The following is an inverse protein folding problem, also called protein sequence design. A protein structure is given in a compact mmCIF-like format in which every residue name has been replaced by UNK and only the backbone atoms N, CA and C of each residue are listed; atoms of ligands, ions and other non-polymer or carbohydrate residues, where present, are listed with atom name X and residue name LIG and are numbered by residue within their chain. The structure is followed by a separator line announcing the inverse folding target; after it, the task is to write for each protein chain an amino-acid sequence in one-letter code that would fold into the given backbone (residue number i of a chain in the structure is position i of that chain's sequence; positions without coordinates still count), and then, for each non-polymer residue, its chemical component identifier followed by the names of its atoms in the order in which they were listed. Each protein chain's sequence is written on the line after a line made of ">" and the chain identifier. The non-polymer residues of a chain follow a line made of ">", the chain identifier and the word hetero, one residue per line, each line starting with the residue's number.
data_IF_081201545442
#
_entry.id   IF_081201545442
#
_cell.length_a   1.000
_cell.length_b   1.000
_cell.length_c   1.000
_cell.angle_alpha   90.00
_cell.angle_beta   90.00
_cell.angle_gamma   90.00
#
_symmetry.space_group_name_H-M   'P 1'
#
loop_
_entity.id
_entity.type
_entity.pdbx_description
1 polymer ?
#
# COMPACT_ATOMS: atom_id res chain seq x y z
N UNK A 1 10.95 43.56 -4.99
CA UNK A 1 11.88 43.90 -4.09
C UNK A 1 12.62 42.79 -4.02
N UNK A 2 13.87 42.03 -4.25
CA UNK A 2 15.17 43.00 -4.96
C UNK A 2 16.01 42.59 -4.10
N UNK A 3 17.01 41.72 -4.62
CA UNK A 3 18.32 41.84 -4.39
C UNK A 3 18.60 41.34 -2.59
N UNK A 4 19.69 40.65 -2.26
CA UNK A 4 20.84 40.23 -2.83
C UNK A 4 21.30 38.94 -2.47
N UNK A 5 21.61 37.67 -3.68
CA UNK A 5 22.66 36.45 -3.70
C UNK A 5 24.25 37.12 -3.36
N UNK A 6 24.45 37.21 -2.09
CA UNK A 6 26.14 37.12 -2.38
C UNK A 6 26.96 35.81 -2.48
N UNK A 7 27.47 35.28 -3.38
CA UNK A 7 28.03 34.44 -3.44
C UNK A 7 29.48 34.72 -2.78
N UNK A 8 29.67 33.71 -2.11
CA UNK A 8 30.77 33.68 -1.31
C UNK A 8 31.84 32.34 -0.69
N UNK A 9 32.80 31.36 -1.02
CA UNK A 9 32.85 30.52 -0.43
C UNK A 9 32.47 29.32 0.34
N UNK A 10 32.79 28.31 -0.76
CA UNK A 10 33.73 26.75 -0.52
C UNK A 10 33.78 26.39 0.83
N UNK A 11 32.67 26.00 1.85
CA UNK A 11 32.59 26.06 2.61
C UNK A 11 32.02 24.23 3.06
N UNK A 12 32.93 23.14 2.94
CA UNK A 12 32.57 21.91 2.87
C UNK A 12 32.02 21.53 3.97
N UNK A 13 30.54 21.04 4.11
CA UNK A 13 29.69 21.08 5.09
C UNK A 13 30.20 20.01 5.48
N UNK A 14 31.33 19.47 6.65
CA UNK A 14 30.91 18.29 7.54
C UNK A 14 29.42 17.70 7.65
N UNK A 15 29.59 16.53 8.03
CA UNK A 15 28.20 16.10 8.00
C UNK A 15 28.55 16.11 9.75
N UNK A 16 27.07 16.27 10.65
CA UNK A 16 27.26 16.52 11.88
C UNK A 16 27.57 14.85 12.55
N UNK A 17 28.73 14.95 12.47
CA UNK A 17 29.50 14.48 13.75
C UNK A 17 28.23 13.29 15.03
N UNK A 18 27.61 12.63 14.87
CA UNK A 18 26.63 11.67 16.04
C UNK A 18 27.31 10.93 16.59
N UNK A 19 28.37 12.18 17.66
CA UNK A 19 29.03 11.35 18.66
C UNK A 19 28.06 10.23 19.61
N UNK A 20 28.69 8.77 19.76
CA UNK A 20 28.03 7.89 20.71
C UNK A 20 28.37 8.33 21.77
N UNK A 21 27.57 8.11 22.92
CA UNK A 21 27.35 8.44 24.36
C UNK A 21 28.52 7.68 25.04
N UNK A 22 28.91 8.18 26.17
CA UNK A 22 29.59 7.50 27.13
C UNK A 22 28.73 5.58 27.70
N UNK A 23 27.43 5.43 26.83
CA UNK A 23 26.86 4.44 27.17
C UNK A 23 27.05 2.87 26.20
N UNK A 24 27.74 2.03 26.70
CA UNK A 24 27.88 0.76 25.73
C UNK A 24 26.54 0.41 25.02
N UNK A 25 25.48 0.89 25.64
CA UNK A 25 24.05 0.27 25.13
C UNK A 25 23.68 0.90 23.63
N UNK A 26 24.56 1.73 23.49
CA UNK A 26 24.65 1.97 21.81
C UNK A 26 25.44 1.50 20.71
N UNK A 27 26.01 0.37 21.27
CA UNK A 27 27.36 -0.22 20.88
C UNK A 27 26.51 -1.42 20.04
N UNK A 28 25.34 -2.00 20.86
CA UNK A 28 24.74 -2.91 20.62
C UNK A 28 23.81 -2.84 19.30
N UNK A 29 23.46 -1.63 18.79
CA UNK A 29 22.85 -1.40 18.01
C UNK A 29 23.47 -2.04 16.39
N UNK A 30 25.12 -1.83 16.67
CA UNK A 30 25.91 -2.25 15.61
C UNK A 30 25.76 -3.96 15.46
N UNK A 31 25.30 -4.94 16.12
CA UNK A 31 25.27 -5.83 15.96
C UNK A 31 23.73 -6.13 14.62
N UNK A 32 23.32 -5.17 14.48
CA UNK A 32 21.94 -5.34 13.43
C UNK A 32 22.96 -5.02 11.88
N UNK A 33 23.94 -4.66 11.87
CA UNK A 33 24.71 -4.51 10.95
C UNK A 33 25.60 -5.54 10.21
N UNK A 34 24.77 -6.53 9.98
CA UNK A 34 25.46 -8.18 9.70
C UNK A 34 26.78 -8.04 8.49
N UNK A 35 26.86 -6.64 7.72
CA UNK A 35 27.76 -6.37 6.88
C UNK A 35 29.06 -5.57 7.28
N UNK A 36 28.89 -5.28 8.50
CA UNK A 36 29.98 -4.39 9.56
C UNK A 36 31.16 -5.28 9.26
N UNK A 37 32.00 -5.13 8.74
CA UNK A 37 33.48 -5.60 8.64
C UNK A 37 34.46 -5.35 8.98
N UNK A 38 34.82 -3.63 9.11
CA UNK A 38 35.58 -2.80 10.15
C UNK A 38 34.97 -1.83 10.56
N UNK A 39 35.25 -1.33 11.43
CA UNK A 39 34.35 -0.52 13.14
C UNK A 39 35.81 0.45 13.46
N UNK A 40 35.61 1.88 13.55
CA UNK A 40 36.52 2.72 14.16
C UNK A 40 35.96 3.40 14.71
N UNK A 41 36.17 3.49 16.66
CA UNK A 41 35.10 4.19 17.66
C UNK A 41 36.08 4.95 17.99
N UNK A 42 37.72 5.39 17.84
CA UNK A 42 38.97 6.22 17.60
C UNK A 42 37.90 7.84 18.12
N UNK A 43 37.99 8.49 19.28
CA UNK A 43 38.04 9.82 19.51
C UNK A 43 36.39 9.51 19.87
N UNK A 44 35.71 9.21 20.06
CA UNK A 44 33.79 8.66 20.86
C UNK A 44 34.57 8.64 22.49
N UNK A 45 33.39 9.42 23.20
CA UNK A 45 33.67 8.98 24.76
C UNK A 45 33.62 7.80 25.03
N UNK A 46 33.03 6.81 24.45
CA UNK A 46 33.04 5.33 25.01
C UNK A 46 34.04 5.04 25.06
N UNK A 47 35.25 5.01 23.92
CA UNK A 47 36.50 4.42 23.67
C UNK A 47 37.56 5.07 25.04
N UNK A 48 36.96 6.27 25.60
CA UNK A 48 37.87 6.98 26.26
C UNK A 48 37.57 6.21 27.83
N UNK A 49 37.48 5.17 28.12
CA UNK A 49 36.58 4.49 29.26
C UNK A 49 38.13 3.31 29.41
N UNK A 50 38.89 3.84 30.31
CA UNK A 50 40.19 2.64 30.83
C UNK A 50 39.85 1.50 31.45
N UNK A 51 38.59 1.67 32.37
CA UNK A 51 38.63 0.25 32.55
C UNK A 51 37.55 -0.60 32.19
N UNK A 52 37.35 -0.67 30.86
CA UNK A 52 36.26 -1.05 30.31
C UNK A 52 37.20 -1.60 29.07
N UNK A 53 37.17 -3.07 28.73
CA UNK A 53 37.89 -3.39 27.85
C UNK A 53 36.91 -3.72 26.46
N UNK A 54 36.95 -2.32 25.63
CA UNK A 54 35.64 -2.06 24.73
C UNK A 54 36.20 -2.78 23.11
N UNK A 55 37.60 -3.22 23.26
CA UNK A 55 38.04 -3.44 22.16
C UNK A 55 37.84 -5.34 22.05
N UNK A 56 37.54 -5.80 23.29
CA UNK A 56 37.31 -7.41 23.62
C UNK A 56 35.89 -7.26 23.51
N UNK A 57 34.69 -6.38 23.77
CA UNK A 57 33.50 -6.62 23.94
C UNK A 57 33.00 -6.56 22.53
N UNK A 58 33.62 -5.48 21.74
CA UNK A 58 33.32 -5.36 20.16
C UNK A 58 33.31 -6.19 19.56
N UNK A 59 34.58 -7.06 19.46
CA UNK A 59 34.77 -8.10 18.75
C UNK A 59 34.50 -9.51 19.00
N UNK A 60 33.48 -9.17 20.55
CA UNK A 60 32.31 -10.50 21.17
C UNK A 60 31.17 -9.82 20.33
N UNK A 61 30.52 -8.96 20.47
CA UNK A 61 29.67 -8.61 19.61
C UNK A 61 29.10 -8.31 18.63
N UNK A 62 30.38 -8.65 17.63
CA UNK A 62 30.15 -8.18 16.12
C UNK A 62 31.21 -9.44 15.53
N UNK A 63 30.57 -10.37 15.40
CA UNK A 63 31.05 -11.90 14.73
C UNK A 63 31.45 -11.95 13.52
N UNK A 64 30.94 -10.73 12.95
CA UNK A 64 31.40 -10.58 11.09
C UNK A 64 32.67 -9.27 10.97
N UNK A 65 32.89 -8.69 12.44
CA UNK A 65 34.12 -8.09 11.93
C UNK A 65 35.49 -8.50 11.94
N UNK A 66 35.90 -8.16 10.61
CA UNK A 66 37.94 -8.23 10.38
C UNK A 66 38.86 -7.20 11.31
N UNK A 67 37.85 -5.84 11.08
CA UNK A 67 38.83 -4.82 11.82
C UNK A 67 38.31 -3.92 12.52
N UNK A 68 38.86 -3.79 13.90
CA UNK A 68 39.04 -2.55 14.86
C UNK A 68 40.11 -2.16 14.79
N UNK A 69 39.55 -0.55 15.13
CA UNK A 69 40.82 0.43 15.57
C UNK A 69 42.04 -0.11 14.19
N UNK A 70 41.50 -0.25 13.11
CA UNK A 70 42.61 -0.18 11.65
C UNK A 70 43.57 -1.84 12.04
N UNK A 71 42.84 -2.41 12.84
CA UNK A 71 43.91 -3.42 13.52
C UNK A 71 43.01 -4.82 13.44
N UNK A 72 43.69 -5.99 12.72
CA UNK A 72 42.81 -6.78 12.32
C UNK A 72 43.11 -8.05 13.69
N UNK A 73 41.79 -8.32 13.35
CA UNK A 73 40.86 -9.08 14.51
C UNK A 73 41.66 -10.32 14.02
N UNK A 74 42.73 -10.99 15.33
CA UNK A 74 43.18 -12.78 15.11
C UNK A 74 42.04 -13.65 16.23
N UNK A 75 41.67 -14.55 15.12
CA UNK A 75 41.02 -15.86 15.89
C UNK A 75 41.41 -16.15 17.49
N UNK A 76 42.61 -16.22 17.86
CA UNK A 76 42.95 -16.14 19.32
C UNK A 76 42.50 -14.40 20.14
N UNK A 77 42.58 -13.95 20.01
CA UNK A 77 41.98 -12.63 20.45
C UNK A 77 39.86 -12.74 20.11
N UNK A 78 39.35 -13.39 19.56
CA UNK A 78 38.10 -13.46 19.57
C UNK A 78 38.05 -14.75 20.30
N UNK A 79 38.05 -16.25 20.49
CA UNK A 79 38.65 -16.97 21.82
C UNK A 79 38.45 -16.72 23.13
N UNK A 80 39.24 -15.30 23.31
CA UNK A 80 39.78 -14.79 24.89
C UNK A 80 38.39 -13.63 24.78
N UNK A 81 38.31 -13.07 24.02
CA UNK A 81 37.03 -11.34 23.93
C UNK A 81 35.84 -12.66 24.45
N UNK A 82 35.19 -13.90 23.89
CA UNK A 82 34.36 -14.85 24.06
C UNK A 82 34.19 -14.97 25.13
N UNK A 83 35.32 -15.91 25.64
CA UNK A 83 35.24 -16.19 27.03
C UNK A 83 34.72 -15.13 27.91
N UNK A 84 35.66 -13.90 28.00
CA UNK A 84 35.44 -13.07 28.90
C UNK A 84 33.75 -12.56 29.13
N UNK A 85 33.55 -12.12 27.53
CA UNK A 85 31.82 -11.47 27.55
C UNK A 85 30.79 -12.37 26.91
N UNK A 86 31.06 -13.89 27.51
CA UNK A 86 30.45 -14.92 27.03
C UNK A 86 28.75 -14.61 27.84
N UNK A 87 28.21 -13.98 29.06
CA UNK A 87 27.03 -13.96 29.28
C UNK A 87 26.75 -12.42 29.06
N UNK A 88 27.38 -11.21 28.51
CA UNK A 88 27.06 -10.29 28.28
C UNK A 88 25.91 -10.73 26.54
N UNK A 89 26.96 -10.96 26.15
CA UNK A 89 26.60 -11.73 24.77
C UNK A 89 25.60 -12.20 24.44
N UNK A 90 25.03 -13.62 25.43
CA UNK A 90 24.02 -14.01 25.61
C UNK A 90 22.61 -12.92 26.45
N UNK A 91 22.90 -12.43 26.79
CA UNK A 91 22.12 -11.11 27.24
C UNK A 91 21.88 -10.14 26.03
N UNK A 92 22.75 -9.93 25.25
CA UNK A 92 22.62 -8.92 24.56
C UNK A 92 21.88 -9.58 22.85
N UNK A 93 22.00 -11.00 22.95
CA UNK A 93 21.62 -11.71 21.75
C UNK A 93 19.82 -12.10 21.75
N UNK A 94 19.90 -12.10 23.40
CA UNK A 94 18.27 -12.33 23.99
C UNK A 94 17.69 -11.38 23.71
N UNK A 95 17.77 -9.84 23.91
CA UNK A 95 17.43 -8.97 23.76
C UNK A 95 17.05 -8.49 22.45
N UNK A 96 18.25 -8.82 21.29
CA UNK A 96 18.39 -8.43 19.62
C UNK A 96 16.93 -9.43 19.34
N UNK A 97 17.12 -10.99 19.34
CA UNK A 97 15.99 -11.53 19.42
C UNK A 97 14.79 -11.32 19.36
N UNK A 98 14.51 -10.59 20.68
CA UNK A 98 13.19 -10.06 21.37
C UNK A 98 12.69 -9.35 20.63
N UNK A 99 13.48 -8.11 20.03
CA UNK A 99 13.49 -6.88 19.43
C UNK A 99 13.42 -7.38 17.97
N UNK A 100 13.77 -8.29 17.58
CA UNK A 100 13.63 -8.78 15.74
C UNK A 100 12.21 -9.57 15.72
N UNK A 101 11.90 -10.21 16.78
CA UNK A 101 10.59 -11.30 16.49
C UNK A 101 9.58 -9.79 16.78
N UNK A 102 9.39 -8.53 18.47
CA UNK A 102 8.61 -7.94 17.94
C UNK A 102 8.56 -7.04 16.77
N UNK A 103 9.59 -6.66 16.26
CA UNK A 103 9.37 -6.11 14.60
C UNK A 103 8.70 -6.59 13.60
N UNK A 104 8.69 -7.89 13.85
CA UNK A 104 8.62 -9.01 12.51
C UNK A 104 6.76 -9.20 13.11
N UNK A 105 6.58 -9.22 14.04
CA UNK A 105 5.12 -9.38 14.52
C UNK A 105 4.39 -7.70 14.20
N UNK A 106 4.84 -6.71 14.65
CA UNK A 106 4.50 -5.22 14.28
C UNK A 106 4.30 -5.29 12.93
N UNK A 107 5.37 -5.67 11.79
CA UNK A 107 5.52 -5.64 10.81
C UNK A 107 4.36 -6.47 9.86
N UNK A 108 4.06 -7.85 10.61
CA UNK A 108 2.99 -8.55 10.14
C UNK A 108 1.43 -8.04 10.54
N UNK A 109 1.55 -7.19 11.63
CA UNK A 109 0.30 -6.74 11.97
C UNK A 109 -0.56 -6.04 11.13
N UNK A 110 0.60 -4.66 11.37
CA UNK A 110 0.72 -3.44 10.14
C UNK A 110 0.28 -4.08 8.75
N UNK A 111 0.74 -5.23 8.02
CA UNK A 111 0.68 -5.46 6.69
C UNK A 111 -0.60 -6.25 6.59
N UNK A 112 -1.29 -6.75 7.81
CA UNK A 112 -2.48 -7.36 7.84
C UNK A 112 -4.24 -6.14 7.93
N UNK A 113 -3.10 -5.29 8.79
CA UNK A 113 -4.37 -3.91 9.07
C UNK A 113 -4.28 -2.90 7.53
N UNK A 114 -3.62 -3.04 7.36
CA UNK A 114 -3.31 -2.44 5.56
C UNK A 114 -4.34 -3.37 4.85
N UNK A 115 -3.84 -4.58 4.75
CA UNK A 115 -4.78 -5.56 3.89
C UNK A 115 -6.44 -5.49 4.04
N UNK A 116 -6.95 -5.52 5.69
CA UNK A 116 -8.33 -5.45 6.52
C UNK A 116 -8.66 -4.08 5.79
N UNK A 117 -8.19 -2.84 5.81
CA UNK A 117 -8.48 -1.92 5.47
C UNK A 117 -8.88 -1.83 3.87
N UNK A 118 -7.82 -2.40 3.26
CA UNK A 118 -7.88 -2.34 1.53
C UNK A 118 -8.99 -3.40 0.99
N UNK A 119 -9.21 -4.15 2.10
CA UNK A 119 -10.77 -4.82 2.35
C UNK A 119 -12.14 -4.40 2.59
N UNK A 120 -11.75 -3.20 3.52
CA UNK A 120 -13.16 -2.66 3.81
C UNK A 120 -13.81 -2.89 4.56
N UNK A 121 -13.06 -3.97 5.60
CA UNK A 121 -13.41 -4.74 6.93
C UNK A 121 -13.03 -4.91 7.82
N UNK A 122 -11.77 -3.54 7.63
CA UNK A 122 -11.11 -3.27 8.99
C UNK A 122 -12.17 -3.37 10.29
N UNK A 123 -11.67 -4.03 11.80
CA UNK A 123 -12.58 -3.91 12.54
C UNK A 123 -14.07 -4.38 12.46
N UNK A 124 -14.20 -5.53 11.78
CA UNK A 124 -14.94 -6.74 11.64
C UNK A 124 -14.02 -8.04 11.73
N UNK A 125 -13.16 -8.48 12.13
CA UNK A 125 -12.31 -9.18 12.40
C UNK A 125 -12.62 -10.20 13.40
N UNK A 126 -13.31 -9.47 14.50
CA UNK A 126 -14.00 -9.44 15.73
C UNK A 126 -14.97 -9.04 15.86
N UNK A 127 -14.98 -9.16 17.93
CA UNK A 127 -16.24 -8.62 18.10
C UNK A 127 -16.03 -6.66 18.39
N UNK A 128 -15.20 -6.01 17.15
CA UNK A 128 -15.19 -4.33 17.62
C UNK A 128 -16.72 -4.05 17.54
N UNK A 129 -16.89 -4.16 16.31
CA UNK A 129 -18.91 -3.73 16.08
C UNK A 129 -19.47 -4.07 17.41
N UNK A 130 -19.74 -4.79 17.72
CA UNK A 130 -20.36 -5.28 18.89
C UNK A 130 -20.21 -4.30 20.49
N UNK A 131 -18.42 -4.18 20.42
CA UNK A 131 -18.05 -3.66 21.66
C UNK A 131 -18.65 -2.31 21.51
N UNK A 132 -18.50 -1.65 20.13
CA UNK A 132 -19.27 -0.11 19.74
C UNK A 132 -20.37 -0.32 20.00
N UNK A 133 -21.10 -0.85 20.29
CA UNK A 133 -22.78 -1.02 20.62
C UNK A 133 -23.05 -0.65 21.71
N UNK A 134 -21.89 -0.54 23.01
CA UNK A 134 -22.18 0.03 24.46
C UNK A 134 -20.99 0.36 24.53
N UNK A 135 -20.23 1.38 23.80
CA UNK A 135 -19.32 2.38 23.79
C UNK A 135 -20.38 3.52 24.63
N UNK A 136 -19.96 4.14 25.41
CA UNK A 136 -20.74 5.20 26.35
C UNK A 136 -22.39 5.34 26.07
N UNK A 137 -22.77 4.07 26.70
CA UNK A 137 -23.89 3.61 26.97
C UNK A 137 -24.24 2.75 28.20
N UNK A 138 -23.93 3.98 29.06
CA UNK A 138 -23.95 3.66 30.72
C UNK A 138 -25.71 3.12 31.37
N UNK A 139 -26.32 3.85 30.31
CA UNK A 139 -27.55 3.62 30.67
C UNK A 139 -28.12 2.67 30.16
N UNK A 140 -27.95 2.05 29.00
CA UNK A 140 -28.13 0.73 27.98
C UNK A 140 -27.78 -0.31 28.70
N UNK A 141 -26.73 -0.29 29.53
CA UNK A 141 -26.17 -1.23 30.42
C UNK A 141 -26.45 -1.85 31.68
N UNK A 142 -27.14 -0.77 32.56
CA UNK A 142 -28.02 -0.85 33.46
C UNK A 142 -29.17 -1.82 33.14
N UNK A 143 -29.79 -2.24 31.89
CA UNK A 143 -30.73 -3.40 31.54
C UNK A 143 -30.05 -4.73 31.91
N UNK A 144 -28.68 -5.34 31.78
CA UNK A 144 -27.95 -6.41 32.15
C UNK A 144 -28.00 -6.28 33.46
N UNK A 145 -28.55 -5.36 34.73
CA UNK A 145 -28.79 -5.94 36.45
C UNK A 145 -29.71 -6.47 36.20
N UNK A 146 -30.95 -6.61 35.47
CA UNK A 146 -32.35 -7.37 35.79
C UNK A 146 -32.17 -8.77 35.79
N UNK A 147 -30.95 -9.50 35.92
CA UNK A 147 -31.31 -10.53 35.89
C UNK A 147 -30.24 -11.42 35.08
N UNK A 148 -30.01 -12.85 35.08
CA UNK A 148 -29.60 -14.11 34.37
C UNK A 148 -29.75 -13.92 33.25
N UNK A 149 -31.40 -13.87 32.68
CA UNK A 149 -31.97 -13.98 31.53
C UNK A 149 -31.80 -12.70 30.87
N UNK A 150 -31.52 -11.29 30.97
CA UNK A 150 -31.23 -10.34 30.28
C UNK A 150 -29.11 -10.48 30.33
N UNK A 151 -28.52 -11.42 30.50
CA UNK A 151 -27.13 -11.76 30.40
C UNK A 151 -27.47 -12.81 29.55
N UNK A 152 -27.73 -14.05 29.37
CA UNK A 152 -28.21 -14.96 28.40
C UNK A 152 -28.82 -14.27 27.43
N UNK A 153 -29.50 -13.53 27.11
CA UNK A 153 -30.27 -13.04 25.64
C UNK A 153 -28.98 -11.74 25.09
N UNK A 154 -27.96 -11.26 25.73
CA UNK A 154 -26.89 -10.81 25.55
C UNK A 154 -25.97 -11.28 25.02
N UNK A 155 -25.19 -12.28 25.74
CA UNK A 155 -24.27 -13.76 25.26
C UNK A 155 -24.64 -13.76 23.57
N UNK A 156 -26.42 -14.55 23.46
CA UNK A 156 -27.35 -14.94 22.04
C UNK A 156 -26.68 -13.39 21.04
N UNK A 157 -27.33 -11.90 21.85
CA UNK A 157 -27.16 -11.12 20.59
C UNK A 157 -25.62 -10.43 20.19
N UNK A 158 -24.41 -11.16 20.82
CA UNK A 158 -23.12 -11.04 20.94
C UNK A 158 -22.87 -12.34 19.65
N UNK A 159 -23.72 -13.35 20.15
CA UNK A 159 -22.85 -14.20 19.12
C UNK A 159 -23.20 -14.29 17.92
N UNK A 160 -24.74 -13.75 17.65
CA UNK A 160 -25.72 -13.73 16.18
C UNK A 160 -24.81 -12.46 15.87
N UNK A 161 -24.67 -11.42 16.10
CA UNK A 161 -24.13 -10.39 15.97
C UNK A 161 -22.24 -10.51 15.33
N UNK A 162 -22.00 -11.44 15.73
CA UNK A 162 -20.61 -11.86 15.64
C UNK A 162 -20.61 -12.97 14.21
N UNK A 163 -21.41 -13.94 13.82
CA UNK A 163 -21.55 -14.59 12.63
C UNK A 163 -22.13 -13.69 11.90
N UNK A 164 -22.51 -12.68 11.53
CA UNK A 164 -22.97 -11.97 10.34
C UNK A 164 -21.79 -10.96 10.54
N UNK A 165 -20.83 -10.15 11.29
CA UNK A 165 -20.00 -9.39 10.53
C UNK A 165 -18.69 -10.65 10.31
N UNK A 166 -18.73 -11.66 10.57
CA UNK A 166 -17.79 -12.73 9.52
C UNK A 166 -18.21 -13.08 8.68
N UNK A 167 -19.43 -13.33 8.23
CA UNK A 167 -19.99 -13.32 6.76
C UNK A 167 -19.58 -12.02 5.76
N UNK A 168 -19.36 -10.58 6.87
CA UNK A 168 -19.49 -9.91 5.76
C UNK A 168 -17.51 -9.65 5.83
N UNK A 169 -16.98 -10.01 6.77
CA UNK A 169 -15.56 -9.89 6.88
C UNK A 169 -15.25 -10.97 6.07
N UNK A 170 -15.69 -12.07 5.46
CA UNK A 170 -15.13 -12.84 4.45
C UNK A 170 -15.23 -12.45 2.97
N UNK A 171 -16.59 -12.32 3.24
CA UNK A 171 -16.86 -11.23 1.93
C UNK A 171 -16.18 -10.64 1.38
N UNK A 172 -15.61 -9.23 2.01
CA UNK A 172 -15.02 -8.41 1.61
C UNK A 172 -13.47 -9.19 1.33
N UNK A 173 -12.91 -10.18 2.11
CA UNK A 173 -11.55 -10.79 2.05
C UNK A 173 -11.55 -11.39 0.56
N UNK A 174 -12.95 -12.05 -0.16
CA UNK A 174 -13.21 -12.59 -1.09
C UNK A 174 -13.03 -11.76 -2.24
N UNK A 175 -14.14 -10.51 -2.21
CA UNK A 175 -14.13 -9.34 -3.18
C UNK A 175 -12.50 -8.29 -3.47
N UNK A 176 -11.83 -8.58 -2.21
CA UNK A 176 -10.53 -8.03 -2.60
C UNK A 176 -9.29 -8.70 -3.09
N UNK A 177 -9.58 -10.16 -3.01
CA UNK A 177 -8.77 -10.63 -4.28
C UNK A 177 -9.31 -11.10 -5.21
N UNK A 178 -10.48 -11.20 -5.66
CA UNK A 178 -11.07 -10.85 -6.93
C UNK A 178 -10.86 -9.81 -7.81
N UNK A 179 -10.62 -8.87 -7.23
CA UNK A 179 -10.15 -6.96 -7.87
C UNK A 179 -9.36 -7.00 -7.47
N UNK A 180 -8.36 -7.52 -7.08
CA UNK A 180 -6.53 -7.17 -6.87
C UNK A 180 -6.31 -7.72 -8.19
N UNK A 181 -6.83 -9.41 -8.33
CA UNK A 181 -6.51 -9.59 -9.15
C UNK A 181 -6.91 -9.17 -10.55
N UNK A 182 -7.96 -8.53 -11.12
CA UNK A 182 -8.51 -7.58 -11.63
C UNK A 182 -7.64 -6.89 -12.32
N UNK A 183 -7.31 -6.08 -11.16
CA UNK A 183 -6.51 -4.75 -11.01
C UNK A 183 -5.08 -5.02 -11.88
N UNK A 184 -4.38 -6.21 -11.13
CA UNK A 184 -3.19 -7.00 -12.03
C UNK A 184 -3.28 -7.19 -13.23
N UNK A 185 -4.11 -8.09 -13.40
CA UNK A 185 -4.55 -8.40 -15.05
C UNK A 185 -4.23 -7.73 -15.93
N UNK A 186 -5.57 -6.18 -15.62
CA UNK A 186 -5.38 -5.02 -16.53
C UNK A 186 -4.11 -3.97 -16.36
N UNK A 187 -3.81 -3.96 -15.78
CA UNK A 187 -2.35 -3.70 -15.74
C UNK A 187 -1.17 -4.35 -16.41
N UNK A 188 -0.90 -5.83 -16.51
CA UNK A 188 0.13 -6.34 -16.65
C UNK A 188 -0.19 -6.11 -18.80
N UNK A 189 -2.11 -6.92 -18.82
CA UNK A 189 -2.02 -6.44 -20.03
C UNK A 189 -1.52 -4.57 -20.95
N UNK A 190 -1.96 -3.92 -20.54
CA UNK A 190 -1.31 -2.87 -20.51
C UNK A 190 -0.11 -2.49 -20.77
N UNK A 191 0.43 -2.78 -19.75
CA UNK A 191 2.16 -2.75 -20.16
C UNK A 191 2.59 -3.61 -21.01
N UNK A 192 2.20 -5.03 -21.24
CA UNK A 192 2.28 -5.92 -22.20
C UNK A 192 2.05 -4.84 -23.74
N UNK A 193 0.75 -4.56 -23.96
CA UNK A 193 0.60 -4.26 -25.31
C UNK A 193 1.48 -2.32 -25.68
N UNK A 194 1.79 -1.71 -24.22
CA UNK A 194 2.38 -0.76 -24.42
C UNK A 194 4.26 -1.28 -25.33
N UNK A 195 4.56 -2.17 -24.64
CA UNK A 195 5.75 -2.88 -24.84
C UNK A 195 5.94 -3.70 -26.14
N UNK A 196 4.83 -4.19 -26.82
CA UNK A 196 4.65 -4.55 -27.77
C UNK A 196 4.59 -3.68 -29.32
N UNK A 197 3.57 -2.42 -28.99
CA UNK A 197 4.22 -1.34 -29.76
C UNK A 197 5.41 -0.33 -29.87
N UNK A 198 6.17 -0.38 -28.83
CA UNK A 198 7.39 -0.05 -28.48
C UNK A 198 8.30 -0.74 -29.44
N UNK A 199 8.24 -2.15 -29.35
CA UNK A 199 9.03 -3.32 -30.11
C UNK A 199 8.86 -2.81 -31.21
N UNK A 200 7.47 -2.94 -31.67
CA UNK A 200 7.06 -2.70 -33.44
C UNK A 200 7.76 -1.41 -33.96
N UNK A 201 7.63 -0.35 -33.39
CA UNK A 201 8.24 1.10 -33.69
C UNK A 201 9.59 1.40 -33.53
N UNK A 202 9.76 0.76 -32.72
CA UNK A 202 11.66 0.24 -32.83
C UNK A 202 12.26 -0.55 -34.68
N UNK A 203 11.21 -1.67 -34.44
CA UNK A 203 11.91 -2.42 -35.44
C UNK A 203 11.86 -1.71 -37.22
N UNK A 204 10.58 -0.73 -36.84
CA UNK A 204 10.28 0.33 -37.97
C UNK A 204 11.54 1.11 -38.59
N UNK A 205 11.85 1.60 -37.44
CA UNK A 205 13.01 3.08 -37.05
C UNK A 205 13.96 1.87 -37.19
N UNK A 206 14.72 1.15 -36.93
CA UNK A 206 15.30 0.42 -37.47
C UNK A 206 15.93 0.15 -38.79
N UNK A 207 14.97 -0.35 -39.45
CA UNK A 207 15.09 -1.01 -40.60
C UNK A 207 14.77 0.20 -41.36
N UNK A 208 14.14 1.22 -41.10
CA UNK A 208 14.13 2.49 -42.13
C UNK A 208 15.67 3.40 -42.01
N UNK A 209 16.16 3.02 -40.93
CA UNK A 209 17.68 3.78 -40.41
C UNK A 209 18.52 2.75 -41.69
N UNK A 210 18.44 1.37 -41.60
CA UNK A 210 19.05 0.56 -42.29
C UNK A 210 18.91 1.13 -43.93
N UNK A 211 17.55 1.12 -44.41
CA UNK A 211 17.47 1.71 -45.56
C UNK A 211 18.47 2.75 -46.21
N UNK A 212 17.81 3.96 -45.23
CA UNK A 212 18.67 5.47 -44.98
C UNK A 212 20.24 5.67 -45.30
N UNK A 213 20.54 4.15 -44.98
CA UNK A 213 22.48 4.24 -45.08
C UNK A 213 22.19 3.64 -46.28
N UNK A 214 21.87 2.75 -47.19
CA UNK A 214 22.24 2.40 -48.20
C UNK A 214 21.64 3.30 -49.35
N UNK A 215 20.75 4.02 -48.75
CA UNK A 215 20.25 5.15 -49.97
C UNK A 215 21.25 6.14 -50.19
N UNK A 216 22.16 6.27 -48.91
CA UNK A 216 22.99 7.83 -48.85
C UNK A 216 24.14 7.38 -49.28
N UNK A 217 24.30 5.99 -48.83
CA UNK A 217 25.71 5.57 -49.85
C UNK A 217 25.55 5.71 -51.36
N UNK A 218 24.40 5.02 -51.72
CA UNK A 218 24.40 5.56 -53.47
C UNK A 218 24.10 6.58 -54.07
N UNK A 219 23.58 7.49 -53.27
CA UNK A 219 23.70 9.01 -53.99
C UNK A 219 24.48 9.67 -53.41
N UNK A 220 25.79 9.62 -52.47
CA UNK A 220 26.79 9.46 -52.30
C UNK A 220 27.69 9.03 -53.39
N UNK A 221 27.82 8.00 -54.07
CA UNK A 221 28.54 7.18 -54.99
C UNK A 221 28.17 8.03 -56.18
N UNK A 222 26.82 8.49 -56.37
CA UNK A 222 26.23 8.72 -57.64
C UNK A 222 26.68 10.52 -58.19
N UNK A 223 26.71 10.91 -56.69
CA UNK A 223 27.09 12.59 -56.67
C UNK A 223 28.73 12.60 -56.78
N UNK A 224 29.59 11.99 -56.54
CA UNK A 224 30.79 11.67 -56.79
C UNK A 224 31.20 11.70 -58.26
N UNK A 225 30.37 10.88 -58.89
CA UNK A 225 30.51 10.62 -60.39
C UNK A 225 29.84 11.79 -61.19
N UNK A 226 28.61 12.28 -60.95
CA UNK A 226 28.57 13.78 -61.54
C UNK A 226 29.98 14.67 -61.53
N UNK A 227 29.90 15.10 -60.00
CA UNK A 227 31.39 15.94 -59.38
C UNK A 227 32.80 15.60 -60.36
N UNK A 228 32.97 14.36 -60.95
CA UNK A 228 34.01 14.06 -61.84
C UNK A 228 34.08 14.11 -63.37
N UNK A 229 32.98 13.79 -63.31
CA UNK A 229 32.38 14.19 -64.73
C UNK A 229 32.33 15.87 -65.23
N UNK A 230 31.74 16.75 -64.12
CA UNK A 230 32.21 17.80 -64.37
C UNK A 230 33.90 18.84 -64.34
N UNK A 231 33.83 18.30 -63.62
CA UNK A 231 35.43 18.55 -63.24
C UNK A 231 36.67 17.34 -64.68
N UNK A 232 36.60 16.62 -65.46
CA UNK A 232 36.82 16.42 -66.42
C UNK A 232 36.14 17.30 -67.83
N UNK A 233 35.76 18.05 -67.94
CA UNK A 233 34.92 19.17 -68.28
C UNK A 233 33.53 18.36 -69.45
N UNK A 234 33.29 17.23 -68.79
CA UNK A 234 31.69 17.00 -70.40
C UNK A 234 30.96 17.83 -69.75
N UNK A 235 30.31 17.36 -70.75
CA UNK A 235 28.95 18.55 -71.37
C UNK A 235 27.47 17.65 -70.30
N UNK A 236 27.09 19.34 -69.49
CA UNK A 236 26.19 18.95 -68.14
C UNK A 236 25.10 18.23 -68.81
N UNK A 237 24.97 18.56 -70.07
CA UNK A 237 23.52 17.57 -71.52
C UNK A 237 24.03 16.16 -71.69
N UNK A 238 25.39 16.01 -71.47
CA UNK A 238 26.01 14.58 -72.09
C UNK A 238 25.11 13.70 -71.33
N UNK A 239 24.81 12.48 -72.10
CA UNK A 239 23.79 11.59 -71.78
C UNK A 239 24.29 10.47 -70.29
N UNK A 240 25.30 10.64 -70.18
CA UNK A 240 25.79 9.67 -69.14
C UNK A 240 25.28 10.83 -68.10
N UNK A 241 25.45 11.65 -67.92
CA UNK A 241 24.81 12.91 -67.01
C UNK A 241 23.80 12.90 -66.71
N UNK A 242 22.73 12.79 -67.61
CA UNK A 242 21.46 12.56 -67.44
C UNK A 242 20.59 11.82 -66.63
N UNK A 243 21.39 10.59 -67.51
CA UNK A 243 21.11 9.06 -66.67
C UNK A 243 21.46 9.41 -64.77
N UNK A 244 22.88 9.82 -64.61
CA UNK A 244 23.11 10.05 -63.59
C UNK A 244 22.38 10.92 -62.32
N UNK A 245 21.69 11.98 -63.16
CA UNK A 245 20.37 13.00 -62.20
C UNK A 245 19.15 12.41 -62.08
N UNK A 246 18.82 11.50 -63.54
CA UNK A 246 17.25 10.68 -63.39
C UNK A 246 17.94 9.85 -62.13
N UNK A 247 19.04 8.93 -61.79
CA UNK A 247 19.01 8.09 -60.84
C UNK A 247 18.97 9.20 -59.55
N UNK A 248 19.75 10.03 -59.40
CA UNK A 248 19.61 10.65 -58.14
C UNK A 248 18.06 11.20 -58.21
N UNK A 249 17.20 12.06 -58.95
CA UNK A 249 15.98 11.87 -58.66
C UNK A 249 15.16 10.93 -58.09
N UNK A 250 14.88 10.29 -58.58
CA UNK A 250 14.49 8.59 -58.61
C UNK A 250 15.03 7.87 -56.84
N UNK A 251 15.85 8.39 -56.75
CA UNK A 251 16.65 7.73 -55.22
C UNK A 251 16.13 8.94 -53.96
N UNK A 252 15.79 9.96 -54.40
CA UNK A 252 15.33 11.47 -53.47
C UNK A 252 13.88 10.96 -53.61
N UNK A 253 12.80 10.74 -54.55
CA UNK A 253 11.44 9.77 -54.54
C UNK A 253 11.34 9.18 -53.74
N UNK A 254 11.97 7.83 -54.24
CA UNK A 254 12.33 6.43 -52.87
C UNK A 254 12.31 6.81 -51.82
N UNK A 255 13.58 7.28 -51.21
CA UNK A 255 13.70 8.11 -49.92
C UNK A 255 12.64 8.81 -49.09
N UNK A 256 11.72 9.59 -49.92
CA UNK A 256 10.58 10.29 -49.75
C UNK A 256 8.98 9.56 -49.27
N UNK A 257 9.16 8.79 -50.13
CA UNK A 257 8.20 7.50 -50.16
C UNK A 257 8.01 6.81 -48.68
N UNK A 258 9.38 5.87 -48.67
CA UNK A 258 9.66 5.13 -47.90
C UNK A 258 9.61 5.68 -46.16
N UNK A 259 9.92 7.14 -46.34
CA UNK A 259 9.84 8.02 -44.94
C UNK A 259 8.23 8.42 -44.48
N UNK A 260 7.54 8.69 -45.60
CA UNK A 260 6.39 8.75 -45.77
C UNK A 260 5.60 7.11 -45.29
N UNK A 261 6.27 6.25 -45.71
CA UNK A 261 5.25 4.66 -45.65
C UNK A 261 5.90 4.70 -43.21
N UNK A 262 7.00 4.81 -43.55
CA UNK A 262 7.50 4.70 -42.02
C UNK A 262 6.41 5.99 -41.26
N UNK A 263 6.02 6.88 -41.59
CA UNK A 263 5.34 7.71 -40.87
C UNK A 263 3.74 7.13 -40.93
N UNK A 264 3.33 6.49 -41.48
CA UNK A 264 2.28 6.37 -41.95
C UNK A 264 2.31 4.99 -41.02
N UNK A 265 2.74 4.10 -40.95
CA UNK A 265 2.92 2.54 -40.08
C UNK A 265 3.14 2.98 -38.84
N UNK A 266 3.87 4.06 -37.91
CA UNK A 266 3.97 4.68 -36.95
C UNK A 266 2.78 5.39 -35.94
N UNK A 267 2.12 6.22 -37.38
CA UNK A 267 0.78 6.73 -36.51
C UNK A 267 -0.41 5.98 -36.70
N UNK A 268 -0.33 4.84 -37.93
CA UNK A 268 -1.02 3.60 -37.15
C UNK A 268 -1.27 2.87 -36.46
N UNK A 269 -0.09 2.69 -35.75
CA UNK A 269 0.45 1.71 -34.57
C UNK A 269 0.26 2.56 -33.61
N UNK A 270 0.37 3.64 -33.67
CA UNK A 270 0.03 4.86 -32.52
C UNK A 270 -1.80 4.60 -31.76
N UNK A 271 -2.52 5.30 -33.09
CA UNK A 271 -4.32 5.21 -32.82
C UNK A 271 -4.50 3.90 -32.79
N UNK A 272 -4.47 2.83 -33.25
CA UNK A 272 -4.54 1.64 -32.63
C UNK A 272 -4.45 1.23 -31.31
N UNK A 273 -3.31 2.01 -30.54
CA UNK A 273 -2.59 1.87 -28.78
C UNK A 273 -3.80 2.39 -28.34
N UNK A 274 -3.83 3.45 -28.42
CA UNK A 274 -4.59 4.95 -28.39
C UNK A 274 -6.68 3.76 -28.09
N UNK A 275 -6.46 3.59 -29.07
CA UNK A 275 -8.14 3.10 -29.06
C UNK A 275 -8.02 1.96 -28.18
N UNK A 276 -7.09 0.90 -28.38
CA UNK A 276 -7.37 -0.12 -27.33
C UNK A 276 -7.63 0.27 -26.33
N UNK A 277 -6.43 1.09 -25.42
CA UNK A 277 -6.20 1.34 -24.54
C UNK A 277 -7.35 2.09 -24.14
N UNK A 278 -8.26 3.20 -24.62
CA UNK A 278 -9.44 3.91 -23.98
C UNK A 278 -10.75 2.61 -24.32
N UNK A 279 -10.99 1.65 -25.11
CA UNK A 279 -11.66 0.59 -25.18
C UNK A 279 -11.52 -0.70 -23.59
N UNK A 280 -10.45 -0.88 -23.52
CA UNK A 280 -9.72 -1.76 -22.58
C UNK A 280 -9.89 -1.19 -21.17
N UNK A 281 -9.41 0.51 -20.85
CA UNK A 281 -9.98 1.50 -19.57
C UNK A 281 -11.01 1.24 -19.35
N UNK A 282 -12.21 1.72 -20.42
CA UNK A 282 -13.51 1.71 -20.53
C UNK A 282 -14.26 0.47 -20.08
N UNK A 283 -13.91 -0.70 -20.70
CA UNK A 283 -14.50 -2.13 -20.60
C UNK A 283 -14.24 -2.29 -18.74
N UNK A 284 -12.67 -1.81 -18.36
CA UNK A 284 -12.03 -2.36 -16.66
C UNK A 284 -12.82 -1.41 -15.71
N UNK A 285 -13.38 -0.42 -16.01
CA UNK A 285 -13.73 0.85 -15.39
C UNK A 285 -15.62 0.21 -15.17
N UNK A 286 -16.01 -0.43 -16.11
CA UNK A 286 -17.32 -0.88 -16.08
C UNK A 286 -17.45 -2.47 -14.95
N UNK A 287 -16.24 -2.76 -15.10
CA UNK A 287 -16.42 -4.14 -14.92
C UNK A 287 -15.88 -4.25 -13.43
N UNK A 288 -14.44 -3.13 -12.66
CA UNK A 288 -14.84 -2.81 -11.22
C UNK A 288 -15.95 -2.48 -10.52
N UNK A 289 -16.26 -1.29 -11.35
CA UNK A 289 -17.82 -0.87 -10.71
C UNK A 289 -18.65 -2.18 -10.77
N UNK A 290 -18.95 -2.44 -11.23
CA UNK A 290 -20.11 -3.55 -11.41
C UNK A 290 -19.28 -4.70 -10.30
N UNK A 291 -18.46 -4.93 -9.86
CA UNK A 291 -17.95 -5.82 -8.98
C UNK A 291 -18.18 -4.88 -7.57
N UNK A 292 -17.77 -3.89 -7.25
CA UNK A 292 -17.75 -2.96 -6.16
C UNK A 292 -19.25 -3.00 -5.46
N UNK A 293 -20.26 -2.71 -6.79
CA UNK A 293 -21.35 -2.50 -6.67
C UNK A 293 -22.05 -3.60 -6.06
N UNK A 294 -22.29 -4.92 -6.92
CA UNK A 294 -22.54 -6.09 -5.90
C UNK A 294 -21.90 -6.64 -4.53
N UNK A 295 -20.59 -6.27 -4.74
CA UNK A 295 -19.85 -6.81 -2.96
C UNK A 295 -20.41 -5.41 -2.19
N UNK A 296 -21.05 -3.89 -2.31
CA UNK A 296 -22.01 -3.15 -1.47
C UNK A 296 -23.51 -3.68 -1.38
N UNK A 297 -24.21 -3.62 -2.51
CA UNK A 297 -25.13 -4.97 -2.53
C UNK A 297 -25.23 -6.30 -1.47
N UNK A 298 -24.35 -6.76 -1.49
CA UNK A 298 -24.33 -7.90 -0.55
C UNK A 298 -24.20 -7.53 0.78
N UNK A 299 -23.21 -6.75 1.58
CA UNK A 299 -22.70 -6.32 2.58
C UNK A 299 -24.01 -5.73 3.13
N UNK A 300 -24.74 -4.60 2.26
CA UNK A 300 -26.36 -3.87 2.82
C UNK A 300 -26.74 -5.32 3.19
N UNK A 301 -27.48 -5.99 2.30
CA UNK A 301 -28.04 -7.35 3.13
C UNK A 301 -27.98 -8.10 4.29
N UNK A 302 -26.58 -7.67 4.56
CA UNK A 302 -25.99 -8.45 6.26
C UNK A 302 -26.29 -7.16 7.28
N UNK A 303 -26.04 -6.12 6.72
CA UNK A 303 -26.42 -4.82 7.69
C UNK A 303 -27.79 -4.33 7.70
N UNK A 304 -29.00 -5.32 6.44
CA UNK A 304 -30.41 -5.41 6.97
C UNK A 304 -30.71 -6.50 8.35
N UNK A 305 -29.89 -7.09 7.95
CA UNK A 305 -30.07 -8.57 9.32
C UNK A 305 -29.50 -8.11 10.59
N UNK A 306 -28.54 -7.28 10.87
CA UNK A 306 -27.68 -6.97 12.01
C UNK A 306 -29.00 -5.89 13.00
N UNK A 307 -29.48 -4.58 11.82
CA UNK A 307 -30.63 -4.24 12.27
C UNK A 307 -31.94 -4.79 12.93
N UNK A 308 -31.77 -5.88 11.94
CA UNK A 308 -33.41 -6.60 12.56
C UNK A 308 -32.85 -7.67 13.94
N UNK A 309 -31.64 -7.84 13.95
CA UNK A 309 -31.49 -8.78 15.20
C UNK A 309 -30.88 -7.49 16.44
N UNK A 310 -30.41 -6.31 16.29
CA UNK A 310 -30.87 -5.31 16.85
C UNK A 310 -32.10 -4.78 17.56
N UNK A 311 -33.35 -4.47 16.46
CA UNK A 311 -34.82 -4.41 17.10
C UNK A 311 -35.26 -5.65 17.36
N UNK A 312 -35.11 -7.54 17.21
CA UNK A 312 -34.89 -8.27 18.31
C UNK A 312 -34.98 -8.35 19.43
N UNK A 313 -33.15 -8.03 19.85
CA UNK A 313 -33.06 -7.80 21.27
C UNK A 313 -33.28 -6.69 22.27
N UNK A 314 -34.25 -5.62 21.42
CA UNK A 314 -34.67 -4.33 21.91
C UNK A 314 -36.60 -4.76 22.57
N UNK A 315 -36.93 -5.23 21.04
CA UNK A 315 -38.29 -6.44 21.90
C UNK A 315 -38.35 -7.53 22.88
N UNK A 316 -37.60 -8.27 22.98
CA UNK A 316 -37.13 -8.84 23.83
C UNK A 316 -36.97 -8.48 25.57
N UNK A 317 -35.53 -7.81 25.12
CA UNK A 317 -35.31 -7.07 26.30
C UNK A 317 -36.53 -6.34 27.24
N UNK A 318 -37.30 -5.38 25.82
CA UNK A 318 -38.78 -5.28 26.84
C UNK A 318 -39.80 -6.18 27.62
N UNK A 319 -39.59 -7.25 27.18
CA UNK A 319 -40.43 -8.33 27.58
C UNK A 319 -39.48 -8.61 29.28
N UNK A 320 -38.32 -8.98 29.25
CA UNK A 320 -37.67 -9.28 29.79
C UNK A 320 -37.50 -8.69 31.28
N UNK A 321 -37.70 -7.33 31.08
CA UNK A 321 -37.86 -6.18 31.96
C UNK A 321 -38.81 -5.57 32.20
N UNK A 322 -40.12 -5.57 31.48
CA UNK A 322 -41.64 -5.61 31.89
C UNK A 322 -41.55 -6.82 32.95
N UNK A 323 -41.22 -7.89 32.73
CA UNK A 323 -41.80 -8.88 33.65
C UNK A 323 -40.90 -8.83 34.81
N UNK A 324 -39.86 -8.79 35.09
CA UNK A 324 -39.08 -8.20 35.89
C UNK A 324 -39.70 -7.36 37.19
N UNK A 325 -40.09 -6.38 36.22
CA UNK A 325 -40.66 -5.12 37.12
C UNK A 325 -42.10 -5.47 37.85
N UNK A 326 -43.07 -5.76 36.64
CA UNK A 326 -44.01 -6.60 37.07
C UNK A 326 -44.36 -7.33 38.70
N UNK A 327 -43.04 -8.49 38.38
CA UNK A 327 -43.07 -9.67 39.36
C UNK A 327 -42.55 -9.10 40.72
N UNK A 328 -41.25 -8.11 40.96
CA UNK A 328 -41.30 -7.33 41.97
C UNK A 328 -42.15 -6.43 42.34
N UNK A 329 -43.00 -5.39 41.96
CA UNK A 329 -44.19 -4.86 42.18
C UNK A 329 -44.91 -5.50 42.91
N UNK A 330 -45.42 -7.05 42.03
CA UNK A 330 -46.49 -8.04 42.87
C UNK A 330 -46.19 -8.48 44.17
N UNK A 331 -44.62 -8.44 44.07
CA UNK A 331 -44.41 -9.24 45.54
C UNK A 331 -43.87 -8.47 46.29
N UNK A 332 -43.84 -6.83 46.64
CA UNK A 332 -43.15 -6.17 47.12
C UNK A 332 -42.15 -5.80 47.52
N UNK A 333 -41.78 -6.62 46.67
CA UNK A 333 -39.92 -6.68 47.14
C UNK A 333 -38.98 -5.81 46.10
N UNK A 334 -38.33 -5.58 46.76
CA UNK A 334 -36.95 -4.57 45.91
C UNK A 334 -35.72 -4.40 46.32
N UNK A 335 -35.44 -5.31 47.31
CA UNK A 335 -34.24 -5.77 47.78
C UNK A 335 -33.10 -5.94 46.55
N UNK A 336 -33.30 -6.52 45.85
CA UNK A 336 -32.85 -6.91 44.82
C UNK A 336 -32.61 -6.26 43.55
N UNK A 337 -33.51 -5.21 43.90
CA UNK A 337 -33.47 -4.21 42.53
C UNK A 337 -32.66 -3.08 42.63
N UNK A 338 -31.30 -3.41 41.61
CA UNK A 338 -30.59 -2.60 41.10
C UNK A 338 -30.67 -0.92 41.04
N UNK A 339 -30.44 -0.04 41.95
CA UNK A 339 -30.39 1.30 42.58
C UNK A 339 -30.68 2.23 41.18
N UNK A 340 -30.33 1.92 40.27
CA UNK A 340 -30.70 2.57 38.71
C UNK A 340 -31.68 2.49 38.30
N UNK A 341 -32.39 0.87 38.60
CA UNK A 341 -33.69 0.86 37.90
C UNK A 341 -34.76 1.29 38.86
N UNK A 342 -34.62 1.78 40.09
CA UNK A 342 -35.50 1.81 41.44
C UNK A 342 -36.05 3.42 40.80
N UNK A 343 -35.69 3.95 40.62
CA UNK A 343 -36.74 5.25 39.94
C UNK A 343 -37.76 5.06 38.80
N UNK A 344 -37.21 4.06 38.10
CA UNK A 344 -38.06 3.38 36.92
C UNK A 344 -39.08 2.57 37.46
N UNK A 345 -38.80 1.66 38.74
CA UNK A 345 -39.82 0.90 38.86
C UNK A 345 -41.48 1.61 39.00
N UNK A 346 -41.19 2.94 39.48
CA UNK A 346 -42.56 3.64 39.53
C UNK A 346 -42.90 4.49 37.67
N UNK A 347 -41.89 4.69 37.31
CA UNK A 347 -42.19 4.98 35.34
C UNK A 347 -41.72 4.02 34.82
N UNK A 348 -42.95 3.27 34.59
CA UNK A 348 -42.35 2.04 33.08
C UNK A 348 -41.81 2.63 31.61
N UNK A 349 -42.37 3.96 31.81
CA UNK A 349 -42.34 4.70 30.07
C UNK A 349 -40.79 5.37 30.20
N UNK A 350 -40.53 5.43 31.46
CA UNK A 350 -38.81 5.58 31.73
C UNK A 350 -37.63 4.37 30.76
N UNK A 351 -38.44 3.20 31.84
CA UNK A 351 -37.50 2.12 31.00
C UNK A 351 -37.89 1.57 29.94
N UNK A 352 -38.82 1.79 28.95
CA UNK A 352 -39.24 1.55 27.48
C UNK A 352 -38.04 2.92 26.81
N UNK A 353 -38.11 4.18 27.62
CA UNK A 353 -36.95 5.26 26.63
C UNK A 353 -35.43 4.61 26.69
N UNK A 354 -35.35 4.18 28.13
CA UNK A 354 -33.89 3.63 28.27
C UNK A 354 -33.72 2.55 27.06
N UNK A 355 -34.50 1.75 27.10
CA UNK A 355 -34.67 0.49 26.05
C UNK A 355 -34.53 1.05 24.93
N UNK A 356 -35.41 1.60 24.23
CA UNK A 356 -35.22 2.78 22.93
C UNK A 356 -34.11 3.29 22.64
N UNK A 357 -33.39 3.84 23.69
CA UNK A 357 -32.15 5.00 23.10
C UNK A 357 -31.04 3.75 23.26
N UNK A 358 -30.83 2.81 23.76
CA UNK A 358 -29.83 1.59 23.64
C UNK A 358 -30.28 1.20 22.36
N UNK A 359 -31.55 0.94 21.66
CA UNK A 359 -31.49 0.07 20.68
C UNK A 359 -31.01 1.40 19.21
N UNK A 360 -31.71 2.48 19.76
CA UNK A 360 -31.27 3.95 18.36
C UNK A 360 -29.45 3.29 18.43
N UNK A 361 -28.85 3.75 19.74
CA UNK A 361 -27.10 3.95 19.97
C UNK A 361 -26.46 2.56 19.06
N UNK A 362 -27.08 1.51 19.28
CA UNK A 362 -27.00 -0.11 18.68
C UNK A 362 -26.92 0.22 17.05
N UNK A 363 -27.94 0.62 16.65
CA UNK A 363 -28.50 0.66 15.21
C UNK A 363 -27.42 1.68 14.36
N UNK A 364 -27.61 3.62 15.29
CA UNK A 364 -26.73 3.90 15.08
C UNK A 364 -25.30 3.46 14.53
N UNK A 365 -24.46 2.49 15.20
CA UNK A 365 -23.40 2.13 15.33
C UNK A 365 -23.05 1.54 13.40
N UNK A 366 -24.13 0.73 13.69
CA UNK A 366 -24.53 -0.50 12.32
C UNK A 366 -24.47 0.77 11.09
N UNK A 367 -24.91 1.77 11.49
CA UNK A 367 -25.06 2.69 10.08
C UNK A 367 -23.75 2.94 9.84
N UNK A 368 -23.14 3.78 10.54
CA UNK A 368 -22.27 4.29 10.78
C UNK A 368 -21.16 3.19 10.02
N UNK A 369 -20.81 2.52 10.59
CA UNK A 369 -20.36 0.99 9.70
C UNK A 369 -20.74 0.73 8.04
N UNK A 370 -21.93 0.79 8.41
CA UNK A 370 -22.31 0.32 6.61
C UNK A 370 -21.66 1.79 6.03
N UNK A 371 -22.02 2.99 6.69
CA UNK A 371 -21.69 4.26 5.37
C UNK A 371 -20.42 4.32 5.41
N UNK A 372 -19.47 3.84 6.19
CA UNK A 372 -18.17 3.97 6.22
C UNK A 372 -17.45 2.85 4.98
N UNK A 373 -18.25 2.00 5.13
CA UNK A 373 -17.86 0.97 4.17
C UNK A 373 -17.88 1.14 2.72
N UNK A 374 -19.57 1.99 2.69
CA UNK A 374 -19.82 2.25 1.30
C UNK A 374 -18.91 3.76 0.63
N UNK A 375 -18.44 4.65 1.62
CA UNK A 375 -17.98 5.75 1.34
C UNK A 375 -16.60 5.47 0.68
N UNK A 376 -15.71 4.32 1.39
CA UNK A 376 -14.06 4.55 0.87
C UNK A 376 -14.38 3.03 0.24
N UNK A 377 -15.37 2.55 -0.38
CA UNK A 377 -15.21 1.89 -1.49
C UNK A 377 -15.36 2.78 -2.66
N UNK A 378 -16.51 3.57 -2.54
CA UNK A 378 -16.48 4.29 -3.64
C UNK A 378 -15.44 5.22 -3.92
N UNK A 379 -14.48 5.91 -2.79
CA UNK A 379 -13.73 6.90 -2.87
C UNK A 379 -12.49 6.08 -3.52
N UNK A 380 -11.81 4.84 -3.66
CA UNK A 380 -11.41 3.59 -3.47
C UNK A 380 -11.33 3.83 -5.30
N UNK A 381 -12.83 3.70 -6.16
CA UNK A 381 -13.01 3.53 -7.70
C UNK A 381 -12.41 4.78 -8.34
N UNK A 382 -13.08 6.04 -7.54
CA UNK A 382 -12.86 7.32 -7.98
C UNK A 382 -11.94 7.50 -7.97
N UNK A 383 -10.81 7.33 -6.97
CA UNK A 383 -9.54 8.05 -6.68
C UNK A 383 -8.40 6.85 -7.83
N UNK A 384 -8.55 5.61 -8.14
CA UNK A 384 -8.45 4.58 -8.47
C UNK A 384 -8.33 5.17 -10.85
N UNK A 385 -9.51 5.37 -10.73
CA UNK A 385 -10.06 5.67 -12.02
C UNK A 385 -9.04 7.13 -12.47
N UNK A 386 -9.11 7.78 -11.64
CA UNK A 386 -8.47 8.94 -11.66
C UNK A 386 -6.93 8.91 -11.90
N UNK A 387 -6.25 8.00 -11.32
CA UNK A 387 -4.93 7.69 -11.62
C UNK A 387 -4.51 7.35 -12.70
N UNK A 388 -5.07 6.39 -13.40
CA UNK A 388 -5.37 5.77 -14.64
C UNK A 388 -5.67 6.65 -15.73
N UNK A 389 -7.05 7.32 -15.86
CA UNK A 389 -6.71 8.61 -16.70
C UNK A 389 -5.63 9.57 -16.76
N UNK A 390 -5.38 9.67 -15.46
CA UNK A 390 -3.84 10.71 -15.40
C UNK A 390 -2.87 10.08 -16.26
N UNK A 391 -2.19 8.70 -15.81
CA UNK A 391 -1.22 8.20 -16.76
C UNK A 391 -1.38 7.63 -18.07
N UNK A 392 -2.68 7.83 -18.42
CA UNK A 392 -2.97 7.23 -20.13
C UNK A 392 -2.91 8.92 -20.85
N UNK A 393 -2.85 9.79 -20.33
CA UNK A 393 -3.07 10.83 -20.71
C UNK A 393 -1.49 12.02 -20.98
N UNK A 394 -0.90 11.70 -19.96
CA UNK A 394 0.40 12.21 -19.73
C UNK A 394 1.54 11.13 -20.92
N UNK A 395 1.03 9.65 -21.09
CA UNK A 395 1.84 9.71 -21.96
C UNK A 395 1.71 10.19 -23.71
N UNK A 396 0.29 10.60 -23.84
CA UNK A 396 -0.24 11.30 -25.40
C UNK A 396 -0.18 12.68 -25.41
N UNK A 397 -0.07 13.27 -24.51
CA UNK A 397 0.55 14.96 -24.77
C UNK A 397 1.83 15.02 -24.70
#
# INVERSE_FOLDING_TARGET
>A
MGEVWSEDEDTMATPPSTQLSSAITEIDRFRFMFNLRVLNLEGNPVAQNMDFPLSEYIITLLPNLHYYEYTFIKSEMREKAQIRFCRELREVEYMQEKEIQARESQAREQSEAKRLASSFVDHLDGNQLFDSFWRDDADGRVLMLVGQQAQELAEEYEKDVFELTQEIYKLGLKRFVERDEEIRDFMDNLQDGQKELQTLGQREIEDFLQYKDRVFEEARITLRLLEQNVMHGDDEDSLENLKLSDIMDKLNVHFEDALNDMWLVLMSQELHLHETIEESTTNFHRKISDMMSKFLEQSQSFFVQLREISVHFSENMTEIVTRFISTKLAMQDFEDVPPELRMCMYDRDAILNLIAGMKDAHTFRIDEREDRMATRSKEFIDNMVNKLNKHILLKFC
#
